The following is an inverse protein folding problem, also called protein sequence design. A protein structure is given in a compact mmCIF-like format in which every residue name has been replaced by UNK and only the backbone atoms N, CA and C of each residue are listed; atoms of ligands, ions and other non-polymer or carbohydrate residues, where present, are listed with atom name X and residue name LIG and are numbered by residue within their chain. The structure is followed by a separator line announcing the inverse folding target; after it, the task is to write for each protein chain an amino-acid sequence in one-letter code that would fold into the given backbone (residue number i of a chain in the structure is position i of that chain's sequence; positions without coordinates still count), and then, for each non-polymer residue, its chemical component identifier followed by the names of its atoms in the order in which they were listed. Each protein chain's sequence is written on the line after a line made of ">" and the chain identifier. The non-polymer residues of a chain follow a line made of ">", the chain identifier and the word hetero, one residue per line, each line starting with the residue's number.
data_IF_164439745242
#
_entry.id   IF_164439745242
#
_cell.length_a   1.000
_cell.length_b   1.000
_cell.length_c   1.000
_cell.angle_alpha   90.00
_cell.angle_beta   90.00
_cell.angle_gamma   90.00
#
_symmetry.space_group_name_H-M   'P 1'
#
loop_
_entity.id
_entity.type
_entity.pdbx_description
1 polymer ?
#
# COMPACT_ATOMS: atom_id res chain seq x y z
N UNK A 1 35.77 -23.45 0.44
CA UNK A 1 34.35 -23.52 0.49
C UNK A 1 34.35 -25.01 0.51
N UNK A 2 33.83 -25.85 1.72
CA UNK A 2 33.98 -27.12 2.08
C UNK A 2 32.83 -27.76 1.68
N UNK A 3 33.03 -29.36 0.87
CA UNK A 3 32.15 -29.71 0.24
C UNK A 3 30.49 -29.63 1.06
N UNK A 4 30.60 -29.83 2.21
CA UNK A 4 29.42 -29.98 3.26
C UNK A 4 28.58 -28.49 3.36
N UNK A 5 29.73 -27.58 3.02
CA UNK A 5 28.73 -26.34 3.06
C UNK A 5 28.14 -26.56 1.13
N UNK A 6 28.67 -26.54 0.17
CA UNK A 6 28.67 -26.84 -1.13
C UNK A 6 27.14 -27.54 -1.36
N UNK A 7 26.84 -28.39 -0.71
CA UNK A 7 25.92 -29.83 -0.65
C UNK A 7 24.64 -29.15 0.71
N UNK A 8 25.21 -28.08 1.23
CA UNK A 8 23.48 -27.13 2.05
C UNK A 8 23.12 -26.20 1.38
N UNK A 9 24.03 -25.51 0.22
CA UNK A 9 23.77 -24.38 -0.26
C UNK A 9 22.97 -25.05 -1.23
N UNK A 10 23.08 -26.72 -1.86
CA UNK A 10 22.89 -26.88 -3.18
C UNK A 10 20.88 -27.70 -2.79
N UNK A 11 20.96 -27.76 -1.32
CA UNK A 11 19.88 -28.48 -1.04
C UNK A 11 18.93 -27.45 -0.84
N UNK A 12 19.43 -26.15 -0.40
CA UNK A 12 18.84 -25.19 -0.14
C UNK A 12 18.44 -24.52 -1.54
N UNK A 13 18.55 -24.23 -2.82
CA UNK A 13 18.51 -23.80 -3.87
C UNK A 13 17.61 -24.91 -4.59
N UNK A 14 17.89 -25.78 -4.08
CA UNK A 14 16.42 -27.10 -4.92
C UNK A 14 15.49 -27.38 -4.30
N UNK A 15 15.51 -27.91 -3.16
CA UNK A 15 14.18 -27.67 -2.39
C UNK A 15 13.39 -26.13 -2.89
N UNK A 16 12.04 -26.67 -3.28
CA UNK A 16 11.24 -25.76 -3.66
C UNK A 16 10.82 -25.25 -1.90
N UNK A 17 10.48 -24.06 -2.67
CA UNK A 17 10.54 -23.03 -1.64
C UNK A 17 9.08 -23.53 -0.89
N UNK A 18 8.30 -24.10 0.61
CA UNK A 18 7.37 -24.26 0.82
C UNK A 18 6.20 -22.77 -0.12
N UNK A 19 5.42 -23.25 -0.64
CA UNK A 19 4.17 -22.12 -1.13
C UNK A 19 3.89 -21.26 0.00
N UNK A 20 4.35 -19.95 0.57
CA UNK A 20 4.32 -19.26 1.43
C UNK A 20 2.56 -19.50 1.76
N UNK A 21 2.37 -19.99 3.01
CA UNK A 21 1.25 -20.17 3.30
C UNK A 21 0.64 -19.18 3.50
N UNK A 22 -1.05 -18.73 2.82
CA UNK A 22 -1.36 -17.51 2.63
C UNK A 22 -2.07 -17.65 4.13
N UNK A 23 -1.50 -17.09 5.27
CA UNK A 23 -2.14 -16.89 6.62
C UNK A 23 -3.46 -16.04 5.66
N UNK A 24 -4.71 -16.40 5.48
CA UNK A 24 -5.77 -15.98 5.64
C UNK A 24 -5.91 -15.49 7.02
N UNK A 25 -5.72 -14.61 7.47
CA UNK A 25 -5.95 -13.64 8.72
C UNK A 25 -7.47 -13.79 8.72
N UNK A 26 -8.15 -14.28 9.29
CA UNK A 26 -9.41 -13.98 9.79
C UNK A 26 -9.49 -13.22 10.75
N UNK A 27 -10.40 -11.87 10.17
CA UNK A 27 -10.70 -10.81 11.20
C UNK A 27 -9.13 -9.91 11.34
N UNK A 28 -8.67 -9.20 10.28
CA UNK A 28 -7.94 -7.94 9.82
C UNK A 28 -8.90 -6.85 10.31
N UNK A 29 -8.99 -6.00 11.10
CA UNK A 29 -9.45 -4.87 11.57
C UNK A 29 -10.10 -4.19 9.57
N UNK A 30 -11.22 -3.68 9.18
CA UNK A 30 -11.43 -3.32 8.64
C UNK A 30 -10.33 -1.81 8.81
N UNK A 31 -9.44 -1.46 7.80
CA UNK A 31 -8.83 -0.43 7.56
C UNK A 31 -9.95 1.45 7.27
N UNK A 32 -10.03 1.11 8.48
CA UNK A 32 -11.47 2.65 8.54
C UNK A 32 -10.24 4.17 8.52
N UNK A 33 -8.76 3.63 8.29
CA UNK A 33 -7.78 4.92 8.50
C UNK A 33 -7.18 5.50 7.52
N UNK A 34 -7.04 6.65 7.31
CA UNK A 34 -5.94 7.66 6.20
C UNK A 34 -4.83 7.11 6.00
N UNK A 35 -4.08 6.98 4.97
CA UNK A 35 -2.15 7.01 5.00
C UNK A 35 -1.74 7.25 6.57
N UNK A 36 -1.82 8.32 7.19
CA UNK A 36 -1.12 8.95 8.72
C UNK A 36 -1.54 8.12 9.16
N UNK A 37 -2.57 7.08 9.51
CA UNK A 37 -3.39 6.51 10.20
C UNK A 37 -4.69 6.91 11.44
N UNK A 38 -4.94 8.40 10.70
CA UNK A 38 -5.83 9.21 11.61
C UNK A 38 -7.34 7.99 11.13
N UNK A 39 -8.34 7.65 12.02
CA UNK A 39 -9.82 7.48 11.57
C UNK A 39 -10.35 8.24 11.19
N UNK A 40 -10.56 7.74 9.95
CA UNK A 40 -11.78 8.67 8.70
C UNK A 40 -13.03 8.65 9.44
N UNK A 41 -13.24 10.05 9.46
CA UNK A 41 -14.75 10.45 10.30
C UNK A 41 -16.14 10.21 9.41
N UNK A 42 -17.20 10.34 9.60
CA UNK A 42 -18.20 9.89 8.53
C UNK A 42 -18.90 11.42 7.61
N UNK A 43 -18.28 12.25 8.02
CA UNK A 43 -18.43 13.31 7.28
C UNK A 43 -17.21 13.55 6.78
N UNK A 44 -16.53 12.75 6.57
CA UNK A 44 -15.01 13.56 6.01
C UNK A 44 -14.96 13.21 4.26
N UNK A 45 -14.45 13.81 3.62
CA UNK A 45 -14.31 13.43 2.41
C UNK A 45 -13.37 12.79 2.14
N UNK A 46 -13.39 11.32 1.50
CA UNK A 46 -12.28 10.35 1.05
C UNK A 46 -11.85 10.89 -0.20
N UNK A 47 -10.53 10.34 -0.12
CA UNK A 47 -9.73 10.99 -1.69
C UNK A 47 -8.80 9.52 -1.50
N UNK A 48 -8.76 9.38 -3.23
CA UNK A 48 -7.44 7.96 -3.43
C UNK A 48 -6.68 9.14 -4.68
N UNK A 49 -5.39 9.04 -3.36
CA UNK A 49 -4.87 9.39 -4.59
C UNK A 49 -3.55 8.74 -5.45
N UNK A 50 -3.07 8.62 -6.67
CA UNK A 50 -2.51 7.76 -7.35
C UNK A 50 -1.38 8.76 -7.43
N UNK A 51 -0.08 7.54 -7.30
CA UNK A 51 1.49 8.45 -7.57
C UNK A 51 2.32 7.50 -8.03
N UNK A 52 3.54 7.96 -8.78
CA UNK A 52 4.47 7.39 -9.29
C UNK A 52 6.03 7.20 -8.79
N UNK A 53 6.61 6.08 -7.57
CA UNK A 53 7.65 5.80 -7.16
C UNK A 53 8.76 6.12 -7.99
N UNK A 54 9.72 6.91 -8.59
CA UNK A 54 10.26 7.20 -9.66
C UNK A 54 11.68 6.17 -9.29
N UNK A 55 12.70 5.54 -10.31
CA UNK A 55 13.87 5.48 -10.33
C UNK A 55 14.45 6.45 -10.31
N UNK A 56 15.55 6.98 -9.03
CA UNK A 56 16.33 7.87 -8.71
C UNK A 56 17.31 7.86 -9.93
N UNK A 57 17.43 6.86 -10.65
CA UNK A 57 19.01 6.98 -11.25
C UNK A 57 18.21 7.05 -12.75
N UNK A 58 17.01 6.64 -13.23
CA UNK A 58 16.61 7.17 -14.82
C UNK A 58 15.46 8.25 -14.57
N UNK A 59 15.04 8.03 -13.34
CA UNK A 59 13.67 9.70 -13.40
C UNK A 59 12.68 8.84 -13.63
N UNK A 60 12.39 7.71 -14.43
CA UNK A 60 11.29 6.82 -15.06
C UNK A 60 10.53 6.66 -13.65
N UNK A 61 9.27 6.42 -13.92
CA UNK A 61 8.22 5.55 -13.08
C UNK A 61 8.79 4.58 -13.27
N UNK A 62 8.51 3.86 -11.85
CA UNK A 62 9.25 2.57 -11.61
C UNK A 62 7.50 1.49 -11.30
N UNK A 63 6.85 2.16 -10.27
CA UNK A 63 5.73 1.65 -9.90
C UNK A 63 4.72 2.84 -9.27
N UNK A 64 3.41 2.31 -10.20
CA UNK A 64 2.00 3.21 -9.57
C UNK A 64 1.35 2.70 -8.32
N UNK A 65 1.64 3.40 -6.88
CA UNK A 65 1.30 3.39 -5.99
C UNK A 65 -0.70 4.15 -5.96
N UNK A 66 -1.66 4.07 -4.83
CA UNK A 66 -2.61 4.39 -4.39
C UNK A 66 -2.67 4.34 -3.23
N UNK A 67 -3.12 5.68 -2.32
CA UNK A 67 -2.83 5.80 -1.00
C UNK A 67 -4.66 6.69 -0.58
N UNK A 68 -5.13 6.53 0.20
CA UNK A 68 -5.94 7.22 0.97
C UNK A 68 -5.75 8.22 1.88
N UNK A 69 -6.31 9.59 1.56
CA UNK A 69 -6.57 10.22 2.65
C UNK A 69 -7.71 11.52 2.91
N UNK A 70 -8.16 12.06 4.10
CA UNK A 70 -9.37 12.61 4.15
C UNK A 70 -9.19 14.39 3.56
N UNK A 71 -10.54 14.96 3.70
CA UNK A 71 -10.03 16.27 3.46
C UNK A 71 -9.30 16.65 3.86
N UNK A 72 -8.86 16.35 5.19
CA UNK A 72 -8.19 17.21 6.57
C UNK A 72 -6.40 16.67 5.98
N UNK A 73 -6.46 15.77 5.80
CA UNK A 73 -5.01 14.93 5.28
C UNK A 73 -4.27 15.35 3.53
N UNK A 74 -4.70 15.31 3.03
CA UNK A 74 -5.04 15.25 1.53
C UNK A 74 -3.99 16.38 1.18
N UNK A 75 -3.71 17.58 1.47
CA UNK A 75 -2.67 18.39 1.56
C UNK A 75 -0.94 17.67 1.57
N UNK A 76 -1.69 17.20 3.29
CA UNK A 76 -0.20 16.94 3.74
C UNK A 76 0.40 15.59 3.19
N UNK A 77 -0.54 14.92 2.74
CA UNK A 77 -0.11 13.30 1.56
C UNK A 77 0.71 14.06 0.38
N UNK A 78 0.19 15.11 -0.54
CA UNK A 78 0.74 15.80 -1.46
C UNK A 78 2.44 16.26 -1.43
N UNK A 79 2.33 16.75 -0.38
CA UNK A 79 3.44 17.52 0.61
C UNK A 79 4.67 16.52 0.70
N UNK A 80 3.98 14.89 1.41
CA UNK A 80 5.17 14.18 2.07
C UNK A 80 5.88 13.04 0.48
N UNK A 81 4.44 12.70 -0.69
CA UNK A 81 4.80 12.45 -1.77
C UNK A 81 5.85 12.78 -2.59
N UNK A 82 5.90 14.45 -2.19
CA UNK A 82 6.19 15.30 -3.81
C UNK A 82 5.03 15.39 -5.21
N UNK A 83 4.49 16.48 -5.23
CA UNK A 83 3.56 17.35 -6.15
C UNK A 83 4.30 16.90 -7.41
N UNK A 84 5.23 16.58 -8.16
CA UNK A 84 5.53 15.84 -8.98
C UNK A 84 6.27 14.70 -9.10
N UNK A 85 5.47 13.75 -8.78
CA UNK A 85 5.25 12.72 -8.14
C UNK A 85 3.31 11.91 -8.37
N UNK A 86 2.33 13.05 -8.05
CA UNK A 86 1.09 13.24 -7.99
C UNK A 86 0.36 12.53 -9.39
N UNK A 87 -0.11 11.80 -9.71
CA UNK A 87 -0.82 11.94 -11.39
C UNK A 87 -1.97 11.85 -11.29
N UNK A 88 -2.79 11.58 -9.82
CA UNK A 88 -4.36 12.22 -10.04
C UNK A 88 -4.80 11.54 -8.71
N UNK A 89 -6.02 12.48 -8.75
CA UNK A 89 -6.49 12.45 -7.31
C UNK A 89 -8.05 12.32 -7.46
N UNK A 90 -8.40 11.26 -6.41
CA UNK A 90 -9.96 11.10 -7.02
C UNK A 90 -10.66 11.47 -5.67
N UNK A 91 -11.93 11.79 -5.58
CA UNK A 91 -12.89 11.96 -4.38
C UNK A 91 -13.63 10.57 -5.02
N UNK A 92 -13.63 9.90 -3.78
CA UNK A 92 -14.17 8.60 -3.77
C UNK A 92 -15.52 8.46 -3.06
N UNK A 93 -15.54 8.79 -1.97
CA UNK A 93 -16.76 9.20 -1.44
C UNK A 93 -16.79 9.97 -0.07
N UNK A 94 -18.24 10.34 1.08
CA UNK A 94 -17.47 10.77 2.33
C UNK A 94 -17.20 9.23 2.99
N UNK A 95 -16.78 9.39 4.18
CA UNK A 95 -16.10 8.70 4.95
C UNK A 95 -17.06 7.51 5.45
N UNK A 96 -18.04 7.96 5.40
CA UNK A 96 -19.42 6.97 6.13
C UNK A 96 -19.79 5.81 5.21
N UNK A 97 -19.62 6.15 3.50
CA UNK A 97 -20.17 5.63 2.49
C UNK A 97 -18.57 4.59 2.32
N UNK A 98 -17.72 5.37 1.82
CA UNK A 98 -16.09 4.63 2.21
C UNK A 98 -15.83 3.16 3.27
N UNK A 99 -16.16 3.54 4.59
CA UNK A 99 -16.40 2.62 5.55
C UNK A 99 -17.90 1.56 5.52
N UNK A 100 -18.75 1.83 5.33
CA UNK A 100 -19.87 1.22 4.68
C UNK A 100 -19.57 0.22 3.20
N UNK A 101 -19.04 0.72 2.47
CA UNK A 101 -18.20 0.01 1.38
C UNK A 101 -17.28 -1.36 1.63
N UNK A 102 -16.12 -0.99 2.42
CA UNK A 102 -15.12 -1.59 3.04
C UNK A 102 -15.60 -2.96 3.69
N UNK A 103 -16.65 -3.23 4.27
CA UNK A 103 -17.23 -3.94 4.90
C UNK A 103 -18.33 -5.14 4.01
N UNK A 104 -18.79 -4.08 3.05
CA UNK A 104 -19.32 -5.50 1.73
C UNK A 104 -18.41 -5.96 1.00
N UNK A 105 -17.45 -6.21 0.72
CA UNK A 105 -16.17 -6.27 -0.01
C UNK A 105 -15.47 -7.23 0.57
#
# INVERSE_FOLDING_TARGET
>A
MNRREANALDRYLTEPTEKPHKETYEDDPVDTTDYFGNEIADEDGVFEITFAMKCLYTGQPVLTCKKIATQDTIVDLIEELGEENVYLIEYVSSGKRYKEGLLND
#
